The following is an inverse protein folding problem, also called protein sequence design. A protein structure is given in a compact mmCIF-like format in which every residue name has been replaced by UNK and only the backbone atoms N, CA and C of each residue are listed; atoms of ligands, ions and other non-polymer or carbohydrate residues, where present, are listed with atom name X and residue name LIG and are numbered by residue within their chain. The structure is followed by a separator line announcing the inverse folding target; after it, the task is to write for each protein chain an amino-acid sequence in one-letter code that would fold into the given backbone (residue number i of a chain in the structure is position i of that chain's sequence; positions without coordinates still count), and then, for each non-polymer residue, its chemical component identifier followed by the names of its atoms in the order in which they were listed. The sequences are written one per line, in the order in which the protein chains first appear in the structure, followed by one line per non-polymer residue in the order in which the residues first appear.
data_IF_502392556279
#
_entry.id   IF_502392556279
#
_cell.length_a   1.000
_cell.length_b   1.000
_cell.length_c   1.000
_cell.angle_alpha   90.00
_cell.angle_beta   90.00
_cell.angle_gamma   90.00
#
_symmetry.space_group_name_H-M   'P 1'
#
loop_
_entity.id
_entity.type
_entity.pdbx_description
1 polymer ?
#
# COMPACT_ATOMS: atom_id res chain seq x y z
N UNK A 1 -4.49 10.16 -34.49
CA UNK A 1 -4.65 11.20 -35.54
C UNK A 1 -3.06 11.70 -35.21
N UNK A 2 -3.16 11.94 -33.69
CA UNK A 2 -1.71 12.95 -33.37
C UNK A 2 -0.43 11.54 -33.73
N UNK A 3 -0.52 10.26 -33.67
CA UNK A 3 0.73 9.53 -33.98
C UNK A 3 1.07 9.39 -35.38
N UNK A 4 -0.23 9.33 -36.31
CA UNK A 4 0.03 9.49 -37.45
C UNK A 4 0.91 10.60 -37.89
N UNK A 5 0.63 11.84 -37.23
CA UNK A 5 0.95 13.29 -37.76
C UNK A 5 2.28 13.41 -37.44
N UNK A 6 2.90 12.82 -36.18
CA UNK A 6 3.98 12.60 -36.04
C UNK A 6 5.26 12.13 -36.56
N UNK A 7 4.28 10.57 -37.13
CA UNK A 7 5.21 10.07 -37.81
C UNK A 7 5.46 10.50 -39.65
N UNK A 8 4.43 11.24 -40.08
CA UNK A 8 4.27 11.79 -41.39
C UNK A 8 5.67 13.22 -40.84
N UNK A 9 5.35 14.21 -39.61
CA UNK A 9 6.35 15.36 -39.52
C UNK A 9 7.68 14.96 -39.32
N UNK A 10 7.56 13.47 -38.75
CA UNK A 10 8.95 12.91 -38.32
C UNK A 10 9.90 12.60 -39.76
N UNK A 11 9.20 11.87 -40.92
CA UNK A 11 9.36 11.41 -42.04
C UNK A 11 9.50 12.51 -43.11
N UNK A 12 8.68 13.42 -43.06
CA UNK A 12 9.19 15.06 -43.36
C UNK A 12 10.55 15.48 -43.49
N UNK A 13 10.70 15.60 -41.77
CA UNK A 13 11.78 16.24 -41.30
C UNK A 13 13.20 15.52 -42.40
N UNK A 14 12.76 13.92 -42.00
CA UNK A 14 14.28 13.20 -42.34
C UNK A 14 14.60 13.19 -44.04
N UNK A 15 13.51 13.75 -44.46
CA UNK A 15 13.63 13.51 -45.86
C UNK A 15 14.36 15.12 -46.58
N UNK A 16 13.61 16.19 -45.92
CA UNK A 16 14.40 17.93 -45.78
C UNK A 16 15.27 17.80 -45.26
N UNK A 17 16.06 17.18 -44.29
CA UNK A 17 17.58 16.78 -43.89
C UNK A 17 18.45 16.32 -45.36
N UNK A 18 17.71 15.46 -45.28
CA UNK A 18 18.99 14.23 -46.88
C UNK A 18 18.33 15.23 -48.20
N UNK A 19 17.77 16.22 -48.28
CA UNK A 19 17.64 16.87 -49.73
C UNK A 19 18.54 17.91 -49.11
N UNK A 20 18.72 18.69 -47.97
CA UNK A 20 19.13 19.43 -47.86
C UNK A 20 21.04 19.29 -47.74
N UNK A 21 20.98 18.46 -47.29
CA UNK A 21 22.77 17.85 -47.22
C UNK A 21 23.17 17.01 -48.29
N UNK A 22 22.46 16.57 -49.08
CA UNK A 22 22.55 16.21 -50.40
C UNK A 22 22.62 17.14 -51.65
N UNK A 23 22.20 18.41 -51.67
CA UNK A 23 21.96 19.30 -52.46
C UNK A 23 22.72 19.25 -53.56
N UNK A 24 24.38 19.80 -52.51
CA UNK A 24 25.46 19.82 -54.18
C UNK A 24 25.65 18.41 -54.77
N UNK A 25 25.86 17.45 -54.02
CA UNK A 25 25.77 15.74 -54.52
C UNK A 25 24.65 15.93 -55.46
N UNK A 26 23.56 16.55 -55.49
CA UNK A 26 22.29 16.64 -56.57
C UNK A 26 22.67 17.25 -57.77
N UNK A 27 23.38 18.87 -57.46
CA UNK A 27 23.17 19.58 -58.48
C UNK A 27 24.87 19.24 -59.13
N UNK A 28 26.16 18.26 -58.81
CA UNK A 28 27.11 17.52 -59.37
C UNK A 28 27.30 16.73 -60.18
N UNK A 29 26.47 15.73 -59.18
CA UNK A 29 26.65 13.98 -59.51
C UNK A 29 25.14 13.40 -59.25
N UNK A 30 23.87 14.02 -59.84
CA UNK A 30 22.63 13.00 -59.14
C UNK A 30 22.40 11.55 -59.30
N UNK A 31 23.33 10.90 -60.29
CA UNK A 31 23.52 9.35 -59.98
C UNK A 31 23.93 9.01 -58.48
N UNK A 32 25.31 9.89 -58.12
CA UNK A 32 25.72 9.60 -56.76
C UNK A 32 25.06 9.71 -55.94
N UNK A 33 23.85 10.87 -55.73
CA UNK A 33 23.40 11.26 -54.88
C UNK A 33 22.24 10.32 -54.64
N UNK A 34 21.44 9.88 -56.24
CA UNK A 34 20.48 8.67 -56.06
C UNK A 34 21.03 7.40 -54.89
N UNK A 35 22.13 6.93 -55.56
CA UNK A 35 22.82 5.53 -55.15
C UNK A 35 23.12 6.30 -53.58
N UNK A 36 23.81 6.93 -52.94
CA UNK A 36 23.70 7.08 -51.32
C UNK A 36 22.11 7.18 -50.95
N UNK A 37 21.27 7.77 -51.29
CA UNK A 37 19.91 8.06 -50.81
C UNK A 37 19.43 6.02 -50.30
N UNK A 38 19.31 5.74 -52.09
CA UNK A 38 18.98 4.26 -51.88
C UNK A 38 19.96 3.43 -51.06
N UNK A 39 21.26 3.71 -50.54
CA UNK A 39 21.81 3.13 -49.96
C UNK A 39 22.02 2.79 -48.56
N UNK A 40 21.31 4.34 -47.76
CA UNK A 40 20.76 4.53 -46.62
C UNK A 40 19.35 3.67 -46.76
N UNK A 41 18.89 4.18 -47.39
CA UNK A 41 17.03 3.35 -46.63
C UNK A 41 17.31 1.90 -47.03
N UNK A 42 18.33 1.10 -47.87
CA UNK A 42 18.60 0.07 -47.76
C UNK A 42 19.05 -0.37 -46.43
N UNK A 43 20.02 0.11 -46.13
CA UNK A 43 21.04 0.20 -44.82
C UNK A 43 19.63 -0.11 -43.59
N UNK A 44 19.41 1.07 -43.83
CA UNK A 44 18.09 1.33 -42.18
C UNK A 44 17.14 0.33 -42.16
N UNK A 45 16.87 -0.22 -43.80
CA UNK A 45 16.12 -1.28 -43.97
C UNK A 45 16.41 -2.87 -43.31
N UNK A 46 17.51 -2.99 -43.62
CA UNK A 46 18.74 -4.07 -43.00
C UNK A 46 18.48 -4.21 -41.54
N UNK A 47 19.63 -2.85 -41.07
CA UNK A 47 19.32 -2.91 -39.90
C UNK A 47 18.05 -2.90 -38.82
N UNK A 48 16.84 -2.18 -39.40
CA UNK A 48 15.57 -2.48 -38.99
C UNK A 48 15.51 -3.78 -39.07
N UNK A 49 15.65 -4.39 -40.06
CA UNK A 49 15.13 -6.17 -40.12
C UNK A 49 16.01 -7.34 -39.28
N UNK A 50 16.91 -6.87 -39.22
CA UNK A 50 17.91 -7.43 -38.58
C UNK A 50 18.29 -7.49 -36.36
N UNK A 51 18.12 -6.13 -36.44
CA UNK A 51 17.57 -5.42 -34.96
C UNK A 51 16.43 -5.31 -34.35
N UNK A 52 15.47 -4.61 -35.29
CA UNK A 52 14.52 -4.13 -35.01
C UNK A 52 12.99 -5.54 -35.23
N UNK A 53 11.65 -5.12 -34.85
CA UNK A 53 10.25 -5.73 -34.88
C UNK A 53 9.98 -6.22 -36.02
N UNK A 54 10.65 -6.76 -37.01
CA UNK A 54 9.59 -6.61 -38.68
C UNK A 54 8.61 -6.97 -38.33
N UNK A 55 8.41 -8.29 -37.91
CA UNK A 55 6.80 -8.64 -37.27
C UNK A 55 5.98 -7.61 -36.74
N UNK A 56 6.08 -6.31 -36.16
CA UNK A 56 5.21 -5.08 -36.27
C UNK A 56 4.86 -4.64 -37.08
N UNK A 57 5.21 -4.68 -38.08
CA UNK A 57 4.71 -4.36 -39.41
C UNK A 57 3.46 -5.94 -40.28
N UNK A 58 3.53 -6.44 -40.00
CA UNK A 58 2.35 -7.48 -39.80
C UNK A 58 0.88 -7.35 -39.47
N UNK A 59 -0.05 -7.48 -40.36
CA UNK A 59 -1.48 -6.55 -40.16
C UNK A 59 -1.76 -7.27 -38.98
N UNK A 60 -1.80 -9.07 -39.44
CA UNK A 60 -2.29 -9.84 -38.62
C UNK A 60 -2.54 -10.34 -36.98
N UNK A 61 -0.68 -9.07 -36.68
CA UNK A 61 -1.01 -9.08 -35.29
C UNK A 61 -0.77 -7.47 -34.73
N UNK A 62 -1.91 -6.51 -35.39
CA UNK A 62 -1.86 -5.46 -35.24
C UNK A 62 -3.30 -5.49 -34.35
N UNK A 63 -4.12 -6.19 -34.85
CA UNK A 63 -5.48 -6.18 -33.58
C UNK A 63 -5.57 -6.84 -32.54
N UNK A 64 -5.57 -6.06 -31.56
CA UNK A 64 -5.45 -6.59 -29.92
C UNK A 64 -6.57 -8.21 -30.28
N UNK A 65 -6.44 -9.27 -29.36
CA UNK A 65 -7.42 -9.95 -29.57
C UNK A 65 -8.60 -10.20 -28.94
N UNK A 66 -9.49 -10.63 -29.52
CA UNK A 66 -10.68 -9.94 -29.64
C UNK A 66 -11.69 -10.65 -28.06
N UNK A 67 -10.71 -11.72 -28.16
CA UNK A 67 -11.21 -12.54 -26.82
C UNK A 67 -9.96 -13.31 -25.70
N UNK A 68 -10.25 -13.54 -24.40
CA UNK A 68 -9.22 -14.32 -24.07
C UNK A 68 -8.68 -15.02 -24.47
N UNK A 69 -9.48 -15.95 -25.22
CA UNK A 69 -8.74 -17.52 -26.10
C UNK A 69 -7.84 -17.04 -27.32
N UNK A 70 -8.40 -15.91 -27.81
CA UNK A 70 -7.27 -15.51 -29.01
C UNK A 70 -6.33 -15.27 -28.64
N UNK A 71 -6.17 -14.70 -27.36
CA UNK A 71 -4.85 -13.94 -26.93
C UNK A 71 -4.17 -15.39 -26.29
N UNK A 72 -4.63 -16.39 -25.69
CA UNK A 72 -3.74 -17.73 -25.49
C UNK A 72 -3.67 -18.71 -26.40
N UNK A 73 -4.36 -18.46 -27.62
CA UNK A 73 -4.14 -19.08 -28.78
C UNK A 73 -2.48 -18.35 -29.58
N UNK A 74 -2.63 -17.28 -29.29
CA UNK A 74 -1.78 -15.97 -30.00
C UNK A 74 -0.08 -16.29 -29.44
N UNK A 75 -0.37 -16.59 -28.35
CA UNK A 75 0.74 -16.21 -26.64
C UNK A 75 1.16 -17.75 -26.76
N UNK A 76 0.67 -19.17 -27.17
CA UNK A 76 1.16 -20.42 -27.63
C UNK A 76 1.42 -20.95 -29.23
N UNK A 77 1.11 -19.53 -29.93
CA UNK A 77 1.79 -19.90 -31.41
C UNK A 77 3.10 -18.51 -31.55
N UNK A 78 2.80 -17.94 -30.32
CA UNK A 78 4.54 -17.57 -30.10
C UNK A 78 5.19 -17.57 -29.61
N UNK A 79 5.18 -18.54 -28.62
CA UNK A 79 5.67 -19.82 -27.67
C UNK A 79 6.39 -20.85 -28.84
N UNK A 80 5.57 -21.51 -29.29
CA UNK A 80 6.23 -22.63 -30.36
C UNK A 80 7.52 -22.19 -30.91
N UNK A 81 7.27 -21.00 -31.61
CA UNK A 81 8.30 -20.47 -32.22
C UNK A 81 9.42 -19.95 -31.52
N UNK A 82 9.13 -19.35 -30.48
CA UNK A 82 9.83 -18.57 -29.26
C UNK A 82 9.84 -19.91 -27.97
N UNK A 83 10.46 -20.41 -28.01
CA UNK A 83 10.29 -21.70 -26.50
C UNK A 83 11.28 -21.02 -25.35
N UNK A 84 12.28 -20.12 -25.60
CA UNK A 84 12.86 -19.77 -24.10
C UNK A 84 12.56 -18.59 -24.03
N UNK A 85 11.26 -18.08 -23.83
CA UNK A 85 10.73 -16.99 -23.39
C UNK A 85 10.23 -17.42 -22.28
N UNK A 86 10.86 -16.73 -21.14
CA UNK A 86 10.38 -16.96 -19.39
C UNK A 86 9.05 -15.94 -19.46
N UNK A 87 9.04 -14.94 -19.66
CA UNK A 87 8.08 -13.65 -19.55
C UNK A 87 6.32 -14.36 -20.45
N UNK A 88 6.80 -15.29 -21.74
CA UNK A 88 5.42 -15.38 -22.67
C UNK A 88 4.72 -16.88 -21.98
N UNK A 89 6.33 -17.72 -21.22
CA UNK A 89 5.87 -18.61 -20.62
C UNK A 89 4.54 -18.96 -18.93
N UNK A 90 5.28 -17.56 -18.84
CA UNK A 90 4.64 -16.80 -17.56
C UNK A 90 3.30 -16.07 -17.51
N UNK A 91 3.22 -15.51 -18.55
CA UNK A 91 1.96 -15.10 -18.81
C UNK A 91 0.85 -15.66 -19.32
N UNK A 92 1.68 -17.00 -20.40
CA UNK A 92 0.73 -17.97 -20.62
C UNK A 92 -0.16 -19.12 -19.46
N UNK A 93 1.20 -19.11 -18.08
CA UNK A 93 0.62 -19.36 -17.09
C UNK A 93 -1.12 -19.03 -16.50
N UNK A 94 -0.30 -17.82 -16.46
CA UNK A 94 -1.54 -16.83 -15.80
C UNK A 94 -2.88 -16.83 -16.66
N UNK A 95 -2.88 -16.68 -18.03
CA UNK A 95 -4.36 -16.43 -18.56
C UNK A 95 -4.85 -17.98 -19.17
N UNK A 96 -4.18 -18.67 -18.51
CA UNK A 96 -4.65 -20.03 -18.08
C UNK A 96 -5.36 -20.09 -17.00
N UNK A 97 -4.95 -19.65 -15.69
CA UNK A 97 -5.86 -19.54 -14.58
C UNK A 97 -6.79 -19.22 -14.66
N UNK A 98 -6.59 -18.06 -14.85
CA UNK A 98 -7.78 -17.16 -15.22
C UNK A 98 -8.41 -17.64 -15.74
N UNK A 99 -8.52 -17.97 -16.97
CA UNK A 99 -9.35 -19.23 -17.93
C UNK A 99 -10.44 -20.58 -17.05
N UNK A 100 -9.34 -20.51 -16.03
CA UNK A 100 -9.87 -21.93 -15.50
C UNK A 100 -9.19 -23.40 -15.85
N UNK A 101 -8.32 -23.14 -16.50
CA UNK A 101 -7.89 -23.85 -17.39
C UNK A 101 -6.41 -24.64 -16.26
N UNK A 102 -6.54 -24.98 -14.94
CA UNK A 102 -5.30 -25.00 -14.33
C UNK A 102 -4.19 -26.21 -14.33
N UNK A 103 -4.83 -27.72 -15.55
CA UNK A 103 -3.66 -28.37 -16.13
C UNK A 103 -2.65 -27.60 -16.99
N UNK A 104 -3.33 -27.00 -17.68
CA UNK A 104 -2.51 -26.03 -18.33
C UNK A 104 -1.60 -24.84 -18.10
N UNK A 105 -2.52 -24.63 -16.90
CA UNK A 105 -1.43 -23.36 -16.01
C UNK A 105 -0.26 -23.78 -15.35
N UNK A 106 -0.63 -25.03 -15.13
CA UNK A 106 0.73 -25.92 -14.28
C UNK A 106 2.01 -26.61 -15.07
N UNK A 107 1.30 -26.84 -16.65
CA UNK A 107 2.07 -27.15 -17.61
C UNK A 107 3.48 -26.08 -18.28
N UNK A 108 2.46 -24.60 -17.98
CA UNK A 108 2.94 -23.45 -18.91
C UNK A 108 4.46 -22.38 -17.50
N UNK A 109 3.51 -22.58 -16.29
CA UNK A 109 4.52 -22.47 -15.04
C UNK A 109 5.75 -23.23 -15.07
N UNK A 110 5.82 -24.04 -15.53
CA UNK A 110 6.83 -25.49 -15.56
C UNK A 110 7.59 -25.20 -16.28
N UNK A 111 7.22 -24.55 -17.68
CA UNK A 111 8.18 -24.53 -18.66
C UNK A 111 8.61 -23.29 -18.22
N UNK A 112 8.19 -22.37 -17.60
CA UNK A 112 8.72 -20.95 -17.12
C UNK A 112 10.14 -21.50 -16.14
N UNK A 113 9.75 -22.02 -15.43
CA UNK A 113 10.36 -22.31 -14.49
C UNK A 113 11.59 -23.38 -14.70
N UNK A 114 11.41 -24.03 -15.70
CA UNK A 114 12.56 -25.04 -16.33
C UNK A 114 13.69 -23.85 -17.04
N UNK A 115 13.31 -22.99 -17.14
CA UNK A 115 14.36 -22.01 -18.02
C UNK A 115 14.93 -21.04 -16.78
N UNK A 116 14.48 -20.73 -16.11
CA UNK A 116 14.79 -19.46 -14.81
C UNK A 116 14.33 -20.53 -13.23
N UNK A 117 14.68 -21.63 -12.75
CA UNK A 117 14.39 -22.30 -11.36
C UNK A 117 14.51 -21.64 -10.44
N UNK A 118 15.09 -20.36 -10.45
CA UNK A 118 15.93 -19.71 -9.33
C UNK A 118 14.80 -18.59 -8.86
N UNK A 119 14.57 -18.06 -9.97
CA UNK A 119 13.45 -16.85 -10.25
C UNK A 119 12.05 -17.23 -8.66
N UNK A 120 12.26 -16.47 -7.93
CA UNK A 120 11.24 -16.33 -6.86
C UNK A 120 10.16 -15.89 -6.79
N UNK A 121 9.64 -15.05 -8.46
CA UNK A 121 8.46 -14.74 -8.44
C UNK A 121 7.73 -15.77 -9.43
N UNK A 122 8.16 -16.48 -10.11
CA UNK A 122 7.74 -18.00 -10.76
C UNK A 122 7.71 -18.86 -9.62
N UNK A 123 8.75 -19.01 -8.36
CA UNK A 123 8.52 -20.05 -7.45
C UNK A 123 6.93 -19.76 -7.16
N UNK A 124 6.90 -18.92 -6.37
CA UNK A 124 5.73 -18.15 -5.78
C UNK A 124 4.29 -18.53 -6.47
N UNK A 125 4.58 -18.16 -8.22
CA UNK A 125 3.18 -18.62 -9.34
C UNK A 125 3.02 -19.81 -9.07
N UNK A 126 4.00 -20.49 -9.63
CA UNK A 126 4.10 -22.16 -9.39
C UNK A 126 2.60 -22.53 -8.36
N UNK A 127 3.22 -22.01 -7.18
CA UNK A 127 3.11 -22.38 -5.86
C UNK A 127 1.20 -22.26 -5.37
N UNK A 128 0.75 -21.02 -6.33
CA UNK A 128 -0.76 -20.16 -6.15
C UNK A 128 -1.36 -21.39 -7.15
N UNK A 129 -0.45 -21.06 -8.28
CA UNK A 129 -1.37 -22.46 -9.59
C UNK A 129 -1.65 -23.69 -8.83
N UNK A 130 -0.98 -24.19 -8.20
CA UNK A 130 -1.22 -25.87 -7.35
C UNK A 130 -2.36 -25.67 -6.47
N UNK A 131 -2.09 -24.33 -5.69
CA UNK A 131 -2.97 -24.57 -4.51
C UNK A 131 -4.38 -24.33 -5.21
N UNK A 132 -4.53 -23.32 -6.86
CA UNK A 132 -6.27 -22.90 -6.88
C UNK A 132 -6.95 -24.47 -7.77
N UNK A 133 -5.63 -25.49 -7.92
CA UNK A 133 -6.67 -26.95 -8.50
C UNK A 133 -6.14 -27.47 -7.32
N UNK A 134 -6.15 -27.32 -6.12
CA UNK A 134 -6.67 -28.35 -4.54
C UNK A 134 -8.29 -27.93 -4.01
N UNK A 135 -8.28 -28.48 -3.50
CA UNK A 135 -10.00 -28.70 -2.91
C UNK A 135 -10.03 -27.74 -1.64
N UNK A 136 -10.15 -26.34 -1.56
CA UNK A 136 -9.88 -25.33 -0.42
C UNK A 136 -9.06 -24.25 -0.62
N UNK A 137 -8.36 -24.58 -1.23
CA UNK A 137 -6.95 -24.01 -1.75
C UNK A 137 -6.10 -23.83 -1.08
N UNK A 138 -5.73 -25.10 -0.55
CA UNK A 138 -4.48 -25.81 0.22
C UNK A 138 -3.32 -25.61 -0.18
N UNK A 139 -1.97 -25.15 -0.07
CA UNK A 139 -0.14 -25.40 -0.40
C UNK A 139 -0.24 -26.40 0.10
N UNK A 140 -0.02 -27.71 -1.26
CA UNK A 140 0.59 -28.93 -1.22
C UNK A 140 1.99 -28.72 -0.32
N UNK A 141 2.94 -29.31 0.17
CA UNK A 141 4.20 -29.80 0.44
C UNK A 141 5.60 -29.15 -0.20
N UNK A 142 5.14 -29.21 -1.92
CA UNK A 142 5.74 -28.56 -3.14
C UNK A 142 5.85 -27.50 -3.10
N UNK A 143 5.13 -26.66 -3.12
CA UNK A 143 4.18 -25.67 -2.76
C UNK A 143 4.71 -24.81 -1.84
N UNK A 144 4.29 -25.29 -0.58
CA UNK A 144 4.94 -24.61 0.48
C UNK A 144 6.69 -24.63 0.35
N UNK A 145 7.17 -25.61 -0.14
CA UNK A 145 8.61 -25.69 -0.08
C UNK A 145 9.74 -24.44 -1.16
N UNK A 146 8.48 -24.19 -1.92
CA UNK A 146 8.64 -23.35 -3.27
C UNK A 146 8.79 -22.11 -2.64
N UNK A 147 7.12 -21.63 -1.77
CA UNK A 147 7.51 -20.48 -1.19
C UNK A 147 8.27 -20.03 -0.25
N UNK A 148 9.19 -21.15 0.54
CA UNK A 148 10.50 -20.84 1.25
C UNK A 148 11.48 -20.72 0.77
N UNK A 149 11.65 -21.67 -0.27
CA UNK A 149 12.82 -21.24 -1.33
C UNK A 149 12.28 -19.76 -2.27
N UNK A 150 11.44 -19.51 -2.98
CA UNK A 150 11.23 -17.73 -2.98
C UNK A 150 11.83 -16.82 -2.19
N UNK A 151 11.83 -17.11 -0.63
CA UNK A 151 11.81 -16.25 0.11
C UNK A 151 13.54 -16.03 1.01
N UNK A 152 14.24 -17.46 0.62
CA UNK A 152 15.51 -17.71 0.59
C UNK A 152 16.15 -16.79 -0.10
N UNK A 153 15.64 -16.95 -1.23
CA UNK A 153 16.13 -15.81 -2.61
C UNK A 153 16.28 -14.20 -2.06
N UNK A 154 14.64 -13.87 -2.05
CA UNK A 154 14.72 -12.68 -1.49
C UNK A 154 13.44 -12.92 -0.55
N UNK A 155 14.12 -12.14 0.88
CA UNK A 155 13.68 -12.21 2.02
C UNK A 155 12.55 -11.99 2.34
N UNK A 156 12.09 -10.28 1.69
CA UNK A 156 10.95 -9.51 1.79
C UNK A 156 10.08 -10.34 0.61
N UNK A 157 10.15 -10.84 -0.09
CA UNK A 157 9.47 -11.24 -1.19
C UNK A 157 7.38 -11.27 -0.91
N UNK A 158 7.25 -10.13 -1.05
CA UNK A 158 5.76 -9.94 -0.53
C UNK A 158 4.40 -10.75 -0.32
N UNK A 159 4.27 -11.29 -1.74
CA UNK A 159 3.28 -12.56 -1.97
C UNK A 159 4.03 -14.26 -1.31
N UNK A 160 5.18 -14.09 -1.67
CA UNK A 160 5.92 -15.35 -1.11
C UNK A 160 5.46 -15.39 0.77
N UNK A 161 5.51 -14.76 1.30
CA UNK A 161 5.14 -14.59 3.16
C UNK A 161 4.22 -14.45 3.10
N UNK A 162 2.65 -13.87 2.42
CA UNK A 162 1.45 -13.72 2.45
C UNK A 162 1.10 -15.13 2.52
N UNK A 163 1.38 -15.76 1.34
CA UNK A 163 0.92 -17.16 0.98
C UNK A 163 1.56 -18.32 2.06
N UNK A 164 2.90 -18.03 2.17
CA UNK A 164 3.82 -19.01 3.15
C UNK A 164 2.49 -19.03 4.49
N UNK A 165 2.61 -17.68 4.80
CA UNK A 165 1.92 -17.48 6.28
C UNK A 165 0.27 -18.49 6.57
N UNK A 166 -0.22 -17.72 5.24
CA UNK A 166 -1.79 -18.48 5.12
C UNK A 166 -1.40 -20.06 5.12
N UNK A 167 -0.68 -21.03 4.45
CA UNK A 167 -0.74 -22.10 4.55
C UNK A 167 0.17 -22.41 5.89
N UNK A 168 0.79 -21.83 7.01
CA UNK A 168 1.11 -22.41 7.98
C UNK A 168 -0.37 -22.35 9.02
N UNK A 169 -0.77 -21.22 8.91
CA UNK A 169 -2.42 -21.08 9.63
C UNK A 169 -3.22 -22.27 8.89
N UNK A 170 -3.23 -22.73 7.63
CA UNK A 170 -3.79 -24.22 7.14
C UNK A 170 -3.76 -25.13 7.90
N UNK A 171 -2.13 -24.95 8.26
CA UNK A 171 -1.28 -26.97 8.89
C UNK A 171 -0.60 -26.51 10.46
N UNK A 172 -2.04 -25.97 11.09
CA UNK A 172 -2.32 -25.52 12.52
C UNK A 172 -1.19 -24.93 13.42
N UNK A 173 0.02 -24.44 12.39
CA UNK A 173 1.43 -23.39 12.99
C UNK A 173 1.12 -21.98 12.91
N UNK A 174 0.18 -21.28 13.61
CA UNK A 174 0.48 -19.98 13.62
C UNK A 174 0.73 -19.44 14.77
N UNK A 175 2.07 -19.71 15.24
CA UNK A 175 2.86 -18.90 15.80
C UNK A 175 3.73 -18.21 14.68
N UNK A 176 4.08 -19.87 14.16
CA UNK A 176 5.05 -19.73 11.95
C UNK A 176 4.41 -18.63 11.27
N UNK A 177 3.06 -18.52 11.19
CA UNK A 177 2.37 -17.66 10.60
C UNK A 177 2.52 -16.49 10.92
N UNK A 178 2.49 -15.71 11.99
CA UNK A 178 2.36 -14.87 12.59
C UNK A 178 3.60 -13.86 12.47
N UNK A 179 5.05 -15.04 12.60
CA UNK A 179 6.19 -14.06 12.78
C UNK A 179 6.50 -13.84 11.30
N UNK A 180 5.96 -14.57 10.07
CA UNK A 180 6.06 -14.69 8.73
C UNK A 180 5.33 -13.15 8.06
N UNK A 181 4.16 -13.41 8.65
CA UNK A 181 3.47 -12.30 8.76
C UNK A 181 3.95 -10.93 8.81
N UNK A 182 4.47 -10.36 9.97
CA UNK A 182 4.66 -9.19 10.90
C UNK A 182 5.48 -8.54 9.92
N UNK A 183 6.54 -8.88 9.35
CA UNK A 183 7.83 -7.44 8.68
C UNK A 183 7.24 -7.39 7.52
N UNK A 184 5.50 -7.78 7.02
CA UNK A 184 4.70 -7.52 6.18
C UNK A 184 4.34 -6.00 5.92
N UNK A 185 3.98 -5.89 7.69
CA UNK A 185 3.22 -4.40 8.09
C UNK A 185 4.39 -3.51 7.96
N UNK A 186 5.31 -3.53 7.58
CA UNK A 186 6.49 -2.63 7.50
C UNK A 186 6.63 -1.83 6.05
N UNK A 187 5.79 -2.75 4.85
CA UNK A 187 5.71 -2.27 3.79
C UNK A 187 4.38 -2.40 3.12
N UNK A 188 3.51 -2.78 3.69
CA UNK A 188 2.40 -2.71 3.03
C UNK A 188 1.62 -1.04 3.38
N UNK A 189 0.51 -0.24 3.05
CA UNK A 189 0.34 0.63 3.06
C UNK A 189 -0.69 0.49 4.58
N UNK A 190 -0.87 1.62 5.30
CA UNK A 190 -1.21 2.06 6.74
C UNK A 190 -2.70 1.32 6.79
N UNK A 191 -4.10 1.06 5.42
CA UNK A 191 -5.24 0.39 5.65
C UNK A 191 -4.87 -1.01 5.84
N UNK A 192 -3.91 -1.69 4.70
CA UNK A 192 -3.90 -3.04 4.72
C UNK A 192 -2.98 -3.37 5.83
N UNK A 193 -2.29 -2.63 6.64
CA UNK A 193 -1.28 -3.01 8.10
C UNK A 193 -1.86 -3.31 8.67
N UNK A 194 -3.30 -2.26 9.34
CA UNK A 194 -4.55 -2.77 10.62
C UNK A 194 -5.26 -3.83 10.13
N UNK A 195 -5.81 -4.18 8.66
CA UNK A 195 -5.87 -5.84 8.58
C UNK A 195 -5.67 -6.95 8.71
N UNK A 196 -3.97 -6.64 8.57
CA UNK A 196 -3.14 -7.56 8.46
C UNK A 196 -2.62 -7.95 10.13
N UNK A 197 -2.33 -6.65 10.95
CA UNK A 197 -2.45 -6.71 12.28
C UNK A 197 -3.33 -7.75 13.02
N UNK A 198 -4.41 -7.29 12.61
CA UNK A 198 -5.93 -7.92 12.85
C UNK A 198 -5.74 -9.54 13.02
N UNK A 199 -5.15 -10.24 11.56
CA UNK A 199 -5.03 -11.38 11.37
C UNK A 199 -3.65 -12.01 12.00
N UNK A 200 -2.61 -10.77 12.08
CA UNK A 200 -1.61 -11.99 12.98
C UNK A 200 -1.79 -12.02 14.22
N UNK A 201 -2.36 -11.01 15.03
CA UNK A 201 -3.26 -11.13 16.12
C UNK A 201 -3.77 -12.13 16.59
N UNK A 202 -5.18 -12.62 15.37
CA UNK A 202 -5.73 -13.69 16.10
C UNK A 202 -4.65 -15.03 15.69
N UNK A 203 -3.90 -14.60 15.00
CA UNK A 203 -2.64 -16.19 14.60
C UNK A 203 -1.76 -16.09 16.09
N UNK A 204 -1.42 -14.82 16.78
CA UNK A 204 -0.78 -15.16 18.08
C UNK A 204 -1.61 -15.49 19.28
N UNK A 205 -2.94 -14.98 19.09
CA UNK A 205 -3.62 -15.21 19.97
C UNK A 205 -4.06 -16.94 20.26
N UNK A 206 -4.36 -17.84 18.93
CA UNK A 206 -4.16 -19.22 18.63
C UNK A 206 -2.82 -20.40 18.94
N UNK A 207 -2.25 -19.27 18.98
CA UNK A 207 -0.45 -19.99 19.52
C UNK A 207 -0.42 -19.86 20.67
N UNK A 208 -1.56 -19.05 21.61
CA UNK A 208 -1.14 -18.65 23.15
C UNK A 208 -0.22 -17.46 23.45
N UNK A 209 -0.02 -16.14 22.19
CA UNK A 209 1.24 -15.43 22.06
C UNK A 209 0.20 -14.07 22.60
N UNK A 210 0.87 -13.55 23.27
CA UNK A 210 0.25 -11.80 23.61
C UNK A 210 0.31 -11.35 22.20
N UNK A 211 -0.91 -10.25 21.73
CA UNK A 211 -1.11 -9.39 20.92
C UNK A 211 0.27 -8.58 20.23
N UNK A 212 0.58 -8.24 19.05
CA UNK A 212 1.52 -7.15 18.52
C UNK A 212 1.53 -6.35 19.97
N UNK A 213 2.58 -5.29 20.12
CA UNK A 213 2.96 -4.26 20.77
C UNK A 213 2.19 -3.06 19.99
N UNK A 214 1.04 -2.42 20.68
CA UNK A 214 0.58 -1.10 19.87
C UNK A 214 1.53 -0.60 19.05
N UNK A 215 1.03 -0.29 17.62
CA UNK A 215 2.62 0.38 16.76
C UNK A 215 3.15 1.30 17.50
N UNK A 216 4.44 1.71 17.55
CA UNK A 216 4.94 3.00 18.32
C UNK A 216 4.20 3.94 18.16
N UNK A 217 2.71 4.66 19.07
CA UNK A 217 1.93 5.72 18.43
C UNK A 217 2.49 6.39 17.60
N UNK A 218 2.05 6.19 16.30
CA UNK A 218 2.56 7.03 15.18
C UNK A 218 1.96 8.55 15.80
N UNK A 219 3.12 9.13 16.33
CA UNK A 219 3.11 10.16 16.98
C UNK A 219 2.21 10.89 15.86
N UNK A 220 0.86 11.48 16.74
CA UNK A 220 -0.26 12.59 16.05
C UNK A 220 1.21 13.81 16.13
N UNK A 221 1.39 14.26 14.68
CA UNK A 221 2.39 15.28 15.26
C UNK A 221 2.19 16.32 15.98
N UNK A 222 0.88 16.20 16.26
CA UNK A 222 0.39 17.49 17.70
C UNK A 222 -0.52 16.76 18.87
N UNK A 223 -0.08 15.92 18.86
CA UNK A 223 -0.94 15.36 20.47
C UNK A 223 -0.47 16.06 21.63
N UNK A 224 -1.04 17.11 22.50
CA UNK A 224 -1.13 17.69 23.28
C UNK A 224 -1.00 16.60 24.33
N UNK A 225 -0.17 16.66 25.32
CA UNK A 225 0.40 16.05 26.69
C UNK A 225 -0.49 16.86 27.58
N UNK A 226 -0.72 16.13 28.47
CA UNK A 226 -1.88 16.91 29.49
C UNK A 226 -1.83 16.10 30.86
N UNK A 227 -1.17 16.83 32.10
CA UNK A 227 -1.38 16.27 33.44
C UNK A 227 -2.54 16.80 34.18
N UNK A 228 -3.58 16.17 34.64
CA UNK A 228 -4.73 17.09 35.54
C UNK A 228 -4.53 16.21 37.09
N UNK A 229 -4.40 17.52 37.83
CA UNK A 229 -4.60 17.04 39.29
C UNK A 229 -5.83 17.68 39.56
N UNK A 230 -6.16 17.34 41.00
CA UNK A 230 -7.41 17.85 41.69
C UNK A 230 -7.23 18.49 43.23
N UNK A 231 -7.44 19.64 43.15
CA UNK A 231 -6.78 20.35 45.07
C UNK A 231 -7.62 19.37 45.99
N UNK A 232 -6.31 19.25 46.52
CA UNK A 232 -6.94 18.70 47.55
C UNK A 232 -8.44 19.17 48.76
N UNK A 233 -8.84 20.40 48.44
CA UNK A 233 -9.80 20.90 48.65
C UNK A 233 -11.13 20.38 48.45
N UNK A 234 -11.24 19.88 47.22
CA UNK A 234 -12.18 19.37 46.29
C UNK A 234 -12.03 18.01 46.17
N UNK A 235 -11.16 17.28 46.52
CA UNK A 235 -10.93 15.79 47.05
C UNK A 235 -12.19 15.04 47.86
N UNK A 236 -12.26 15.73 48.86
CA UNK A 236 -13.42 15.03 49.83
C UNK A 236 -15.24 15.67 48.92
N UNK A 237 -15.32 16.31 47.59
CA UNK A 237 -16.50 16.25 47.33
C UNK A 237 -16.53 15.24 46.27
N UNK A 238 -15.70 14.96 45.51
CA UNK A 238 -15.44 13.85 44.42
C UNK A 238 -16.66 12.83 44.52
N UNK A 239 -17.22 12.66 43.80
CA UNK A 239 -18.21 11.31 43.58
C UNK A 239 -17.79 10.54 43.09
N UNK A 240 -17.85 9.45 43.41
CA UNK A 240 -17.39 7.54 43.52
C UNK A 240 -17.65 7.11 41.89
N UNK A 241 -18.70 7.80 41.11
CA UNK A 241 -19.16 7.20 39.87
C UNK A 241 -18.76 8.51 38.51
N UNK A 242 -18.14 9.00 39.56
CA UNK A 242 -17.92 10.71 38.36
C UNK A 242 -16.77 10.27 37.39
N UNK A 243 -17.34 10.66 36.16
CA UNK A 243 -16.42 10.66 35.33
C UNK A 243 -15.17 12.16 34.76
N UNK A 244 -13.74 12.34 34.95
CA UNK A 244 -13.04 12.99 34.20
C UNK A 244 -13.46 13.13 32.67
N UNK A 245 -13.78 14.25 32.23
CA UNK A 245 -13.48 15.05 30.96
C UNK A 245 -12.73 15.90 30.43
N UNK A 246 -11.44 15.68 29.92
CA UNK A 246 -10.85 16.55 29.31
C UNK A 246 -10.88 17.25 27.78
N UNK A 247 -11.12 18.67 27.68
CA UNK A 247 -11.90 18.97 26.74
C UNK A 247 -10.84 20.14 26.11
N UNK A 248 -10.66 20.06 25.03
CA UNK A 248 -9.90 21.01 23.89
C UNK A 248 -10.94 21.77 23.08
N UNK A 249 -10.70 23.50 22.74
CA UNK A 249 -11.47 23.83 22.68
C UNK A 249 -10.85 24.99 21.82
N UNK A 250 -11.41 26.15 20.88
CA UNK A 250 -11.28 26.92 20.04
C UNK A 250 -11.01 28.25 21.18
N UNK A 251 -9.86 28.92 21.48
CA UNK A 251 -10.08 30.12 22.37
C UNK A 251 -11.23 31.62 21.35
N UNK A 252 -11.92 31.51 22.53
CA UNK A 252 -12.77 32.89 22.48
C UNK A 252 -14.15 32.64 21.36
N UNK A 253 -14.00 30.45 20.99
CA UNK A 253 -15.12 30.27 20.12
C UNK A 253 -16.07 29.81 20.55
N UNK A 254 -17.03 29.27 20.00
CA UNK A 254 -18.65 28.14 20.13
C UNK A 254 -18.36 27.66 21.35
N UNK A 255 -19.19 27.05 22.42
CA UNK A 255 -19.03 26.21 23.79
C UNK A 255 -18.69 24.89 23.00
N UNK A 256 -18.33 24.60 21.70
CA UNK A 256 -18.06 23.13 21.11
C UNK A 256 -16.73 23.03 21.40
N UNK A 257 -16.64 21.65 21.97
CA UNK A 257 -14.66 21.21 22.18
C UNK A 257 -14.55 20.59 21.19
N UNK A 258 -13.57 20.39 20.84
CA UNK A 258 -12.38 19.94 19.62
C UNK A 258 -12.08 18.78 20.05
N UNK A 259 -11.93 18.51 20.67
CA UNK A 259 -11.18 17.12 21.34
C UNK A 259 -11.76 17.18 22.32
N UNK A 260 -12.20 15.78 22.82
CA UNK A 260 -12.74 14.74 24.32
C UNK A 260 -12.41 13.75 24.58
N UNK A 261 -11.58 14.05 25.77
CA UNK A 261 -11.01 12.27 26.01
C UNK A 261 -12.24 11.88 27.56
N UNK A 262 -12.53 10.50 27.88
CA UNK A 262 -13.39 10.50 29.00
C UNK A 262 -12.70 9.52 29.75
N UNK A 263 -12.25 9.85 30.58
CA UNK A 263 -11.78 9.13 32.04
C UNK A 263 -12.21 8.60 33.18
N UNK A 264 -11.91 7.78 34.04
CA UNK A 264 -12.50 7.75 35.59
C UNK A 264 -12.27 9.11 36.08
N UNK A 265 -12.88 9.38 36.97
CA UNK A 265 -12.15 10.35 37.89
C UNK A 265 -11.62 10.22 39.50
N UNK A 266 -11.64 8.67 39.31
CA UNK A 266 -11.01 8.20 40.48
C UNK A 266 -9.44 7.71 40.36
N UNK A 267 -8.76 7.93 39.13
CA UNK A 267 -7.54 7.69 38.68
C UNK A 267 -6.20 9.02 39.06
N UNK A 268 -6.72 10.09 39.79
CA UNK A 268 -5.70 11.22 39.75
C UNK A 268 -4.30 11.16 40.45
N UNK A 269 -3.48 11.86 40.50
CA UNK A 269 -3.24 12.52 39.13
C UNK A 269 -3.02 11.68 37.42
N UNK A 270 -3.63 12.40 36.63
CA UNK A 270 -3.90 11.68 35.40
C UNK A 270 -2.68 11.87 34.09
N UNK A 271 -2.73 11.74 33.54
CA UNK A 271 -1.76 12.02 32.02
C UNK A 271 -2.61 11.68 30.71
N UNK A 272 -3.01 12.35 30.29
CA UNK A 272 -3.83 12.35 28.87
C UNK A 272 -3.05 12.98 27.77
N UNK A 273 -3.21 12.46 26.51
CA UNK A 273 -2.86 12.84 25.35
C UNK A 273 -3.86 13.25 24.79
N UNK A 274 -4.47 14.71 24.35
CA UNK A 274 -5.26 14.94 23.53
C UNK A 274 -5.11 14.57 21.87
N UNK A 275 -5.40 14.01 21.45
CA UNK A 275 -4.85 14.00 19.51
C UNK A 275 -5.99 14.36 18.73
N UNK A 276 -5.98 14.26 17.46
CA UNK A 276 -7.46 14.36 16.32
C UNK A 276 -7.89 12.95 16.43
N UNK A 277 -7.71 12.06 16.74
CA UNK A 277 -8.60 10.58 17.27
C UNK A 277 -9.65 10.99 18.15
N UNK A 278 -9.44 12.12 19.29
CA UNK A 278 -10.48 12.16 20.09
C UNK A 278 -11.53 13.48 19.61
N UNK A 279 -11.82 14.04 18.47
CA UNK A 279 -12.76 14.59 17.76
C UNK A 279 -14.04 14.14 17.98
N UNK A 280 -14.74 14.53 18.37
CA UNK A 280 -16.44 14.34 18.32
C UNK A 280 -16.70 15.04 17.52
N UNK A 281 -16.49 15.71 16.55
CA UNK A 281 -16.58 16.11 15.08
C UNK A 281 -15.63 15.84 13.99
N UNK A 282 -15.88 15.25 12.65
CA UNK A 282 -14.74 15.26 11.87
C UNK A 282 -14.68 16.20 11.28
N UNK A 283 -15.24 17.23 11.16
CA UNK A 283 -14.59 18.24 10.28
C UNK A 283 -13.95 19.37 10.86
N UNK A 284 -13.21 19.41 11.87
CA UNK A 284 -12.54 20.52 12.86
C UNK A 284 -11.54 19.92 13.27
N UNK A 285 -10.05 19.75 12.93
CA UNK A 285 -9.07 18.42 14.05
C UNK A 285 -8.33 19.38 14.93
N UNK A 286 -8.04 19.11 16.02
CA UNK A 286 -7.10 19.62 17.08
C UNK A 286 -5.89 20.13 16.53
N UNK A 287 -5.01 19.29 15.36
CA UNK A 287 -3.66 19.75 14.80
C UNK A 287 -3.88 20.78 13.54
N UNK A 288 -5.07 21.35 13.19
CA UNK A 288 -5.51 22.31 12.07
C UNK A 288 -5.58 23.60 13.16
N UNK A 289 -5.52 23.59 14.66
CA UNK A 289 -5.76 25.01 15.27
C UNK A 289 -4.28 25.17 15.78
N UNK A 290 -4.25 26.44 16.01
CA UNK A 290 -2.71 26.78 16.24
C UNK A 290 -2.88 26.71 17.78
N UNK A 291 -3.86 27.06 18.40
CA UNK A 291 -3.53 27.65 19.61
C UNK A 291 -5.22 26.98 20.44
N UNK A 292 -5.04 26.13 21.37
CA UNK A 292 -6.48 25.37 22.22
C UNK A 292 -6.49 26.05 23.61
N UNK A 293 -8.15 26.34 24.13
CA UNK A 293 -8.31 26.28 25.06
C UNK A 293 -8.64 25.08 25.83
N UNK A 294 -7.92 24.31 26.64
CA UNK A 294 -8.08 23.22 27.38
C UNK A 294 -8.71 23.44 28.98
N UNK A 295 -9.58 22.47 29.36
CA UNK A 295 -10.20 22.67 30.05
C UNK A 295 -10.37 20.90 30.90
N UNK A 296 -10.33 21.03 32.21
CA UNK A 296 -10.40 19.74 32.92
C UNK A 296 -12.16 19.42 33.52
N UNK A 297 -12.76 18.91 33.52
CA UNK A 297 -14.44 18.45 34.34
C UNK A 297 -14.44 17.45 34.72
N UNK A 298 -15.01 17.33 36.36
CA UNK A 298 -15.30 15.90 35.98
C UNK A 298 -17.04 16.13 36.60
N UNK A 299 -17.47 15.50 35.65
CA UNK A 299 -19.42 15.49 35.79
C UNK A 299 -19.65 14.32 36.64
N UNK A 300 -20.70 13.89 37.45
CA UNK A 300 -21.26 13.14 38.23
C UNK A 300 -22.67 12.64 37.65
N UNK A 301 -22.98 13.66 36.28
CA UNK A 301 -23.87 12.81 35.49
C UNK A 301 -23.77 12.17 34.14
N UNK A 302 -22.04 12.28 34.34
CA UNK A 302 -21.35 11.34 32.95
C UNK A 302 -21.27 12.15 31.73
N UNK A 303 -21.95 13.51 32.05
CA UNK A 303 -21.78 14.34 30.50
C UNK A 303 -20.92 15.47 30.24
N UNK A 304 -20.42 15.48 29.28
CA UNK A 304 -19.33 16.64 29.24
C UNK A 304 -19.74 17.51 29.13
N UNK A 305 -21.12 18.26 28.75
CA UNK A 305 -21.57 19.49 29.10
C UNK A 305 -21.94 19.96 30.57
N UNK A 306 -20.94 21.66 30.75
CA UNK A 306 -20.97 21.80 32.00
C UNK A 306 -22.86 21.86 33.07
N UNK A 307 -22.86 21.01 33.83
CA UNK A 307 -24.05 21.13 35.11
C UNK A 307 -23.18 21.89 36.59
N UNK A 308 -24.37 22.54 36.80
CA UNK A 308 -24.10 23.17 38.73
C UNK A 308 -23.63 21.92 39.31
N UNK A 309 -22.43 22.18 40.11
CA UNK A 309 -21.99 21.22 41.32
C UNK A 309 -20.60 20.49 40.44
N UNK A 310 -20.72 20.65 39.23
CA UNK A 310 -19.80 19.88 38.72
C UNK A 310 -17.97 20.42 38.79
N UNK A 311 -17.09 19.90 39.19
CA UNK A 311 -15.96 20.19 39.79
C UNK A 311 -15.15 20.81 38.11
N UNK A 312 -14.85 21.90 37.85
CA UNK A 312 -13.94 22.40 36.50
C UNK A 312 -12.58 22.83 37.14
N UNK A 313 -11.84 22.94 36.02
CA UNK A 313 -10.61 24.24 35.89
C UNK A 313 -10.95 25.24 34.93
N UNK A 314 -10.46 26.34 35.55
CA UNK A 314 -10.09 27.69 34.52
C UNK A 314 -9.64 26.98 33.21
N UNK A 315 -9.85 27.44 32.22
CA UNK A 315 -9.33 26.97 30.64
C UNK A 315 -7.77 28.00 30.90
N UNK A 316 -6.92 27.08 29.89
CA UNK A 316 -5.55 26.89 30.01
C UNK A 316 -5.53 27.32 28.38
N UNK A 317 -4.83 28.08 27.82
CA UNK A 317 -4.74 28.65 26.67
C UNK A 317 -3.26 27.76 26.33
N UNK A 318 -2.75 27.04 25.38
CA UNK A 318 -1.89 26.17 24.86
C UNK A 318 -1.83 26.13 23.03
N UNK A 319 -0.75 26.32 22.94
CA UNK A 319 -0.41 25.55 21.13
C UNK A 319 -0.24 24.72 20.97
N UNK A 320 -0.58 24.44 19.88
CA UNK A 320 -1.21 22.93 20.03
C UNK A 320 0.33 22.19 19.36
N UNK A 321 0.95 22.89 18.89
CA UNK A 321 2.29 22.42 18.25
C UNK A 321 3.74 22.31 19.85
N UNK A 322 2.41 22.14 20.57
CA UNK A 322 3.46 22.42 22.11
C UNK A 322 4.00 21.07 22.58
N UNK A 323 5.60 20.46 22.98
CA UNK A 323 5.90 19.44 23.41
C UNK A 323 5.55 19.50 24.59
N UNK A 324 5.64 20.08 25.63
CA UNK A 324 5.71 20.75 27.00
C UNK A 324 4.56 19.43 27.87
N UNK A 325 4.37 18.69 28.29
CA UNK A 325 2.94 18.50 29.28
C UNK A 325 2.64 19.69 30.02
N UNK A 326 1.38 20.25 29.78
CA UNK A 326 0.60 21.19 30.64
C UNK A 326 -0.21 20.62 31.66
N UNK A 327 0.15 21.42 32.56
CA UNK A 327 -0.32 20.87 33.93
C UNK A 327 -1.62 21.62 33.92
N UNK A 328 -2.79 20.94 34.80
CA UNK A 328 -4.18 21.43 35.05
C UNK A 328 -4.70 20.90 35.98
N UNK A 329 -4.86 21.94 37.19
CA UNK A 329 -5.44 21.48 38.23
C UNK A 329 -7.09 21.94 38.30
N UNK A 330 -7.82 20.88 38.79
CA UNK A 330 -9.10 21.01 39.14
C UNK A 330 -9.37 21.75 40.33
N UNK A 331 -9.95 22.84 40.41
CA UNK A 331 -9.91 24.06 41.89
C UNK A 331 -10.93 24.82 41.97
N UNK A 332 -11.92 25.02 41.16
CA UNK A 332 -13.60 25.62 41.30
C UNK A 332 -14.39 24.67 41.23
N UNK A 333 -15.91 24.66 41.60
CA UNK A 333 -17.39 24.11 41.26
C UNK A 333 -18.10 25.19 40.35
N UNK A 334 -18.18 24.85 39.42
CA UNK A 334 -19.34 25.12 38.53
C UNK A 334 -20.08 25.22 38.87
N UNK A 335 -20.63 26.79 38.96
CA UNK A 335 -22.20 27.27 39.90
C UNK A 335 -23.01 26.90 39.43
#
# INVERSE_FOLDING_TARGET
MVMTAFVLASAALVLLVLAYVLRPLWQAKPVAAAGVFVGLAAITGLTYALIGTPDALNPARRDPPATAQDAIAQLEAQLEREPNRIDGWRLLARAYADAGRLDKARAAIARALKLAPEDPDLLVESAEISALATDGRKFDPAAVASLRRALEIQPMHQRARWFLGISLRQSDQPAEAARTWEPLLAVVDPRTAASLREQIDAARKDAGQPPLPAPPAAASPGGLKIRVALAPALAAKLPADASLFVLARQPDGPPMPVAVEKLRAQDFPVEVVLDDGDSPMPTLKLSQLQQVAVLARVSASGQAIAQSGDLASKPQTVRTDSKSTLEITIDQVVP
#
